data_IF_117558105940
#
_entry.id   IF_117558105940
#
_cell.length_a   1.000
_cell.length_b   1.000
_cell.length_c   1.000
_cell.angle_alpha   90.00
_cell.angle_beta   90.00
_cell.angle_gamma   90.00
#
_symmetry.space_group_name_H-M   'P 1'
#
loop_
_entity.id
_entity.type
_entity.pdbx_description
1 polymer ?
#
# COMPACT_ATOMS: atom_id res chain seq x y z
N UNK A 1 3.12 -16.32 2.69
CA UNK A 1 3.46 -17.10 3.79
C UNK A 1 2.73 -17.15 5.02
N UNK A 2 2.42 -18.16 5.70
CA UNK A 2 2.12 -18.23 6.98
C UNK A 2 2.82 -18.23 7.83
N UNK A 3 2.96 -17.67 9.35
CA UNK A 3 4.07 -18.14 10.40
C UNK A 3 3.36 -17.99 11.74
N UNK A 4 4.13 -18.91 12.42
CA UNK A 4 3.60 -19.04 14.21
C UNK A 4 4.54 -17.66 14.85
N UNK A 5 5.53 -17.75 14.43
CA UNK A 5 6.62 -16.89 14.94
C UNK A 5 6.84 -15.24 13.68
N UNK A 6 7.66 -14.33 14.32
CA UNK A 6 7.73 -13.42 13.43
C UNK A 6 9.03 -13.95 12.80
N UNK A 7 9.30 -13.52 11.15
CA UNK A 7 10.21 -14.22 10.85
C UNK A 7 11.72 -13.30 11.03
N UNK A 8 12.79 -14.18 10.70
CA UNK A 8 13.99 -13.72 11.31
C UNK A 8 14.28 -12.61 9.96
N UNK A 9 15.37 -11.97 9.96
CA UNK A 9 15.71 -11.18 8.82
C UNK A 9 16.14 -11.58 7.57
N UNK A 10 17.34 -12.91 7.83
CA UNK A 10 17.82 -13.63 6.68
C UNK A 10 16.42 -14.84 6.09
N UNK A 11 15.18 -14.99 6.94
CA UNK A 11 13.64 -15.42 6.18
C UNK A 11 13.18 -14.20 5.37
N UNK A 12 13.57 -13.52 5.93
CA UNK A 12 12.80 -12.11 5.33
C UNK A 12 13.17 -11.89 3.63
N UNK A 13 14.72 -11.78 3.69
CA UNK A 13 15.81 -11.58 2.57
C UNK A 13 15.78 -12.71 1.77
N UNK A 14 15.69 -14.15 2.18
CA UNK A 14 15.45 -15.36 1.10
C UNK A 14 13.96 -15.21 0.91
N UNK A 15 12.94 -14.34 1.39
CA UNK A 15 11.43 -14.43 0.47
C UNK A 15 11.82 -13.57 -0.43
N UNK A 16 12.23 -12.36 0.06
CA UNK A 16 12.31 -10.84 -0.98
C UNK A 16 12.90 -11.62 -2.27
N UNK A 17 14.13 -11.94 -2.34
CA UNK A 17 14.92 -13.22 -3.66
C UNK A 17 14.07 -13.58 -4.13
N UNK A 18 13.43 -14.80 -3.72
CA UNK A 18 12.90 -15.62 -4.33
C UNK A 18 11.39 -14.62 -4.65
N UNK A 19 11.16 -13.74 -4.54
CA UNK A 19 9.59 -13.29 -4.69
C UNK A 19 10.49 -11.84 -6.07
N UNK A 20 11.56 -11.81 -5.79
CA UNK A 20 11.68 -10.52 -7.63
C UNK A 20 11.17 -11.63 -8.86
N UNK A 21 11.73 -13.07 -8.53
CA UNK A 21 11.49 -13.85 -9.53
C UNK A 21 9.86 -14.21 -10.02
N UNK A 22 9.43 -14.06 -9.22
CA UNK A 22 7.88 -14.38 -9.35
C UNK A 22 7.18 -13.33 -10.39
N UNK A 23 5.86 -13.89 -10.81
CA UNK A 23 4.83 -13.43 -11.39
C UNK A 23 4.16 -12.80 -10.34
N UNK A 24 3.35 -11.33 -11.25
CA UNK A 24 1.59 -11.11 -10.48
C UNK A 24 1.26 -12.54 -10.31
N UNK A 25 -0.09 -12.60 -9.60
CA UNK A 25 -1.08 -13.13 -9.23
C UNK A 25 -2.56 -13.09 -10.12
N UNK A 26 -2.45 -11.96 -10.51
CA UNK A 26 -3.52 -11.37 -11.56
C UNK A 26 -3.10 -10.92 -12.79
N UNK A 27 -4.09 -10.63 -14.12
CA UNK A 27 -4.04 -9.69 -15.07
C UNK A 27 -5.11 -9.38 -15.25
N UNK A 28 -5.48 -8.65 -16.24
CA UNK A 28 -4.84 -7.31 -16.54
C UNK A 28 -3.76 -6.49 -15.66
N UNK A 29 -2.68 -5.56 -15.79
CA UNK A 29 -1.91 -4.35 -15.11
C UNK A 29 -3.25 -3.51 -15.30
N UNK A 30 -3.82 -2.57 -13.58
CA UNK A 30 -4.44 -1.61 -13.75
C UNK A 30 -5.75 -2.04 -13.63
N UNK A 31 -6.20 -3.32 -12.97
CA UNK A 31 -7.74 -3.81 -12.41
C UNK A 31 -7.78 -2.75 -11.46
N UNK A 32 -7.37 -2.20 -10.66
CA UNK A 32 -7.56 -1.21 -9.72
C UNK A 32 -8.30 -0.10 -9.92
N UNK A 33 -7.66 0.25 -10.87
CA UNK A 33 -8.86 1.54 -11.86
C UNK A 33 -9.84 0.86 -12.67
N UNK A 34 -9.99 -0.19 -13.23
CA UNK A 34 -10.89 -0.75 -14.06
C UNK A 34 -11.86 -1.47 -12.99
N UNK A 35 -11.93 -1.95 -11.69
CA UNK A 35 -13.00 -2.42 -11.10
C UNK A 35 -13.72 -3.70 -11.61
N UNK A 36 -13.24 -4.52 -11.99
CA UNK A 36 -13.56 -6.27 -12.63
C UNK A 36 -14.73 -6.43 -11.64
N UNK A 37 -15.93 -6.96 -12.47
CA UNK A 37 -16.92 -7.96 -11.48
C UNK A 37 -16.33 -9.06 -10.46
N UNK A 38 -15.38 -9.49 -11.13
CA UNK A 38 -14.67 -10.63 -10.34
C UNK A 38 -13.88 -10.77 -9.06
N UNK A 39 -13.61 -9.12 -9.26
CA UNK A 39 -12.63 -8.72 -7.97
C UNK A 39 -13.79 -7.87 -7.30
N UNK A 40 -13.15 -7.39 -6.02
CA UNK A 40 -13.77 -6.49 -5.11
C UNK A 40 -13.10 -5.22 -5.09
N UNK A 41 -13.55 -4.19 -5.54
CA UNK A 41 -12.85 -3.00 -5.37
C UNK A 41 -13.10 -1.95 -4.27
N UNK A 42 -12.83 -1.96 -2.89
CA UNK A 42 -12.95 -1.20 -1.56
C UNK A 42 -11.96 0.45 -2.18
N UNK A 43 -12.15 1.55 -1.61
CA UNK A 43 -11.83 2.75 -1.63
C UNK A 43 -12.32 3.53 -0.56
N UNK A 44 -11.22 4.66 0.02
CA UNK A 44 -10.97 5.34 0.93
C UNK A 44 -10.18 6.24 1.43
N UNK A 45 -10.49 7.45 1.53
CA UNK A 45 -9.98 9.00 1.31
C UNK A 45 -10.19 9.74 2.70
N UNK A 46 -8.68 10.77 2.67
CA UNK A 46 -9.00 11.83 3.90
C UNK A 46 -8.02 12.59 3.16
N UNK A 47 -8.82 14.34 3.96
CA UNK A 47 -8.19 15.21 3.61
C UNK A 47 -7.16 15.32 4.70
N UNK A 48 -6.03 15.73 3.93
CA UNK A 48 -4.84 16.11 4.69
C UNK A 48 -4.02 17.82 4.88
N UNK A 49 -5.20 18.63 4.44
CA UNK A 49 -4.94 19.84 4.19
C UNK A 49 -5.12 20.70 3.30
N UNK A 50 -4.59 21.89 3.10
CA UNK A 50 -4.59 23.14 1.83
C UNK A 50 -3.26 22.90 1.23
N UNK A 51 -3.22 23.59 0.44
CA UNK A 51 -1.75 23.97 -0.47
C UNK A 51 -0.97 23.55 -0.88
N UNK A 52 0.08 23.86 -1.51
CA UNK A 52 1.44 23.40 -2.35
C UNK A 52 2.11 22.37 -1.37
N UNK A 53 2.22 23.84 -0.38
CA UNK A 53 3.08 23.04 0.96
C UNK A 53 2.80 21.06 1.50
N UNK A 54 1.79 21.43 1.66
CA UNK A 54 0.93 20.21 2.01
C UNK A 54 1.13 19.01 0.88
N UNK A 55 0.71 19.30 -0.11
CA UNK A 55 1.14 18.16 -1.45
C UNK A 55 2.21 17.48 -1.06
N UNK A 56 3.31 18.75 -0.97
CA UNK A 56 5.01 18.19 -1.44
C UNK A 56 5.26 17.87 -0.02
N UNK A 57 4.45 17.89 1.51
CA UNK A 57 4.75 17.12 2.30
C UNK A 57 4.14 15.66 1.98
N UNK A 58 2.89 15.66 1.81
CA UNK A 58 2.46 14.35 1.23
C UNK A 58 2.82 13.70 0.30
N UNK A 59 3.76 14.46 -0.55
CA UNK A 59 4.62 13.61 -1.49
C UNK A 59 5.55 12.52 -0.74
N UNK A 60 6.43 13.19 -0.37
CA UNK A 60 7.48 12.70 0.73
C UNK A 60 7.20 12.10 1.66
N UNK A 61 5.97 12.20 2.49
CA UNK A 61 5.12 11.05 3.36
C UNK A 61 5.21 9.89 2.47
N UNK A 62 4.15 10.07 1.34
CA UNK A 62 4.13 8.68 0.34
C UNK A 62 5.53 7.99 0.10
N UNK A 63 6.40 8.92 -0.42
CA UNK A 63 7.76 8.33 -0.81
C UNK A 63 8.56 8.07 -0.05
N UNK A 64 8.05 7.83 1.42
CA UNK A 64 8.78 7.38 2.41
C UNK A 64 8.56 6.31 3.04
N UNK A 65 7.49 6.19 2.37
CA UNK A 65 6.25 4.43 2.91
C UNK A 65 5.52 4.58 4.48
N UNK A 66 4.87 6.35 4.77
CA UNK A 66 4.54 6.79 5.64
C UNK A 66 3.80 6.08 6.11
N UNK A 67 2.69 5.62 5.13
CA UNK A 67 0.98 4.79 4.68
C UNK A 67 1.02 3.79 5.65
N UNK A 68 2.44 2.81 5.91
CA UNK A 68 2.68 1.91 6.42
C UNK A 68 3.31 1.81 7.93
N UNK A 69 3.19 3.07 8.59
CA UNK A 69 3.24 3.21 9.56
C UNK A 69 2.50 2.56 10.74
N UNK A 70 1.98 1.54 10.69
CA UNK A 70 0.80 0.92 11.14
C UNK A 70 0.86 0.75 12.35
N UNK A 71 2.52 0.18 12.92
CA UNK A 71 2.64 -0.82 14.34
C UNK A 71 2.30 -2.47 14.10
N UNK A 72 1.65 -2.60 13.25
CA UNK A 72 1.13 -4.00 13.22
C UNK A 72 1.72 -4.23 11.04
N UNK A 73 2.24 -3.72 10.81
CA UNK A 73 2.51 -3.91 9.46
C UNK A 73 3.85 -3.60 9.26
N UNK A 74 5.04 -4.30 8.77
CA UNK A 74 6.02 -3.85 8.51
C UNK A 74 6.13 -4.01 7.06
N UNK A 75 7.32 -2.78 6.01
CA UNK A 75 7.61 -3.24 4.97
C UNK A 75 8.61 -3.65 4.60
N UNK A 76 9.46 -4.11 4.01
CA UNK A 76 11.09 -4.68 3.63
C UNK A 76 11.04 -4.47 1.97
N UNK A 77 12.43 -4.07 1.80
CA UNK A 77 13.72 -3.43 2.20
C UNK A 77 13.22 -2.19 2.74
N UNK A 78 13.71 -1.78 3.85
CA UNK A 78 12.54 -0.74 4.48
C UNK A 78 14.01 0.58 3.56
N UNK A 79 12.88 1.63 3.33
CA UNK A 79 13.28 2.69 2.33
C UNK A 79 13.51 2.18 1.03
N UNK A 80 12.51 1.27 0.30
CA UNK A 80 13.10 0.60 -0.77
C UNK A 80 12.03 1.91 -1.63
N UNK A 81 12.99 1.62 -3.03
CA UNK A 81 12.57 2.99 -4.05
C UNK A 81 10.87 3.21 -4.53
N UNK A 82 10.20 3.76 -4.72
CA UNK A 82 9.27 3.96 -5.03
C UNK A 82 9.08 4.26 -6.79
N UNK A 83 9.64 3.25 -7.26
CA UNK A 83 9.62 3.02 -8.73
C UNK A 83 8.99 1.64 -9.35
N UNK A 84 8.75 2.07 -11.03
CA UNK A 84 8.10 0.31 -11.27
C UNK A 84 9.18 -0.79 -11.31
N UNK A 85 8.73 -1.92 -10.84
CA UNK A 85 9.47 -3.02 -10.69
C UNK A 85 10.18 -3.27 -9.63
N UNK A 86 9.74 -2.20 -8.52
CA UNK A 86 10.10 -2.29 -7.18
C UNK A 86 9.65 -3.61 -6.46
N UNK A 87 10.51 -4.48 -5.74
CA UNK A 87 9.42 -5.80 -4.98
C UNK A 87 9.78 -5.26 -4.01
N UNK A 88 8.72 -5.41 -3.19
CA UNK A 88 8.88 -5.49 -1.89
C UNK A 88 7.74 -6.45 -0.89
N UNK A 89 8.18 -6.36 0.52
CA UNK A 89 7.50 -7.61 1.22
C UNK A 89 6.82 -6.83 2.07
N UNK A 90 5.70 -7.52 2.21
CA UNK A 90 4.43 -6.85 3.25
C UNK A 90 4.66 -7.52 4.79
N UNK A 91 5.22 -7.82 5.92
CA UNK A 91 5.00 -8.54 7.09
C UNK A 91 3.95 -7.89 7.86
N UNK A 92 2.61 -8.63 7.85
CA UNK A 92 1.78 -8.51 8.78
C UNK A 92 1.51 -9.25 10.09
N UNK A 93 1.50 -8.49 11.17
CA UNK A 93 0.88 -9.25 12.80
C UNK A 93 -0.55 -9.47 12.84
N UNK A 94 -0.92 -10.85 12.55
CA UNK A 94 -2.51 -11.06 12.55
C UNK A 94 -2.47 -11.81 14.18
N UNK A 95 -3.22 -11.08 15.27
CA UNK A 95 -3.20 -11.40 16.27
C UNK A 95 -1.67 -12.58 16.55
N UNK A 96 -1.22 -12.13 16.84
CA UNK A 96 0.31 -13.61 17.52
C UNK A 96 0.15 -14.73 15.90
N UNK A 97 -0.57 -14.76 14.88
CA UNK A 97 0.46 -14.90 13.41
C UNK A 97 0.97 -14.34 12.68
N UNK A 98 1.75 -14.24 12.17
CA UNK A 98 2.43 -13.76 10.67
C UNK A 98 2.37 -14.33 9.67
N UNK A 99 1.76 -13.12 8.37
CA UNK A 99 2.26 -13.31 7.29
C UNK A 99 2.97 -12.34 6.44
N UNK A 100 3.90 -13.29 5.50
CA UNK A 100 4.73 -12.54 4.77
C UNK A 100 4.28 -12.10 3.26
N UNK A 101 3.94 -11.31 2.76
CA UNK A 101 3.24 -11.37 1.73
C UNK A 101 4.21 -10.44 0.51
N UNK A 102 4.70 -10.96 -0.76
CA UNK A 102 5.21 -10.25 -1.57
C UNK A 102 4.46 -9.28 -2.40
N UNK A 103 4.68 -8.02 -2.98
CA UNK A 103 4.39 -7.31 -3.91
C UNK A 103 5.14 -6.43 -4.75
N UNK A 104 4.46 -6.48 -6.16
CA UNK A 104 5.35 -5.08 -7.26
C UNK A 104 4.88 -3.84 -6.90
N UNK A 105 5.98 -3.11 -7.27
CA UNK A 105 5.05 -1.79 -7.97
C UNK A 105 4.84 -1.80 -9.56
N UNK A 106 3.76 -1.71 -10.17
CA UNK A 106 3.28 -2.55 -11.32
C UNK A 106 3.82 -0.72 -12.37
N UNK A 107 2.62 0.30 -11.82
CA UNK A 107 3.04 1.72 -12.40
C UNK A 107 3.02 2.85 -11.38
N UNK A 108 3.45 3.80 -11.75
CA UNK A 108 3.20 5.49 -11.03
C UNK A 108 2.17 6.10 -11.70
N UNK A 109 2.02 6.78 -11.12
CA UNK A 109 0.65 8.22 -11.26
C UNK A 109 1.53 9.19 -11.09
N UNK A 110 1.34 10.31 -11.90
CA UNK A 110 1.53 11.73 -11.68
C UNK A 110 2.92 11.76 -12.01
N UNK A 111 3.67 11.65 -12.58
CA UNK A 111 5.63 11.63 -13.09
C UNK A 111 5.75 13.19 -13.43
N UNK A 112 4.39 14.19 -13.50
CA UNK A 112 5.11 15.43 -14.11
C UNK A 112 5.52 16.16 -12.94
N UNK A 113 6.48 17.12 -13.24
CA UNK A 113 6.62 18.06 -12.15
C UNK A 113 5.65 19.10 -11.85
N UNK A 114 4.92 19.35 -12.86
CA UNK A 114 3.24 19.83 -12.68
C UNK A 114 1.69 18.97 -12.41
N UNK A 115 2.45 17.91 -12.13
CA UNK A 115 1.48 16.87 -11.67
C UNK A 115 0.30 17.41 -10.58
N UNK A 116 -0.74 17.13 -10.52
CA UNK A 116 -2.00 17.78 -9.69
C UNK A 116 -1.96 16.43 -8.31
N UNK A 117 -1.55 15.28 -8.90
CA UNK A 117 -1.10 13.56 -8.56
C UNK A 117 0.11 12.90 -8.22
N UNK A 118 -0.10 12.50 -7.48
CA UNK A 118 1.40 11.36 -7.20
C UNK A 118 0.87 10.67 -6.49
N UNK A 119 1.65 9.25 -7.36
CA UNK A 119 1.52 8.61 -6.48
C UNK A 119 1.69 6.55 -7.36
N UNK A 120 1.36 5.59 -6.66
CA UNK A 120 1.60 4.44 -7.58
C UNK A 120 0.47 2.96 -6.86
N UNK A 121 0.83 2.11 -7.87
CA UNK A 121 0.24 0.90 -7.75
C UNK A 121 0.96 -0.20 -7.36
N UNK A 122 0.95 -0.97 -6.60
CA UNK A 122 1.07 -2.36 -6.38
C UNK A 122 0.19 -3.07 -6.46
N UNK A 123 1.37 -4.41 -7.43
CA UNK A 123 0.07 -5.67 -7.25
C UNK A 123 0.76 -7.06 -6.98
N UNK A 124 0.27 -7.51 -6.28
CA UNK A 124 0.39 -8.92 -5.05
C UNK A 124 0.94 -9.99 -6.46
N UNK A 125 2.27 -10.51 -5.82
CA UNK A 125 2.87 -11.74 -6.62
C UNK A 125 2.56 -12.80 -6.12
N UNK A 126 2.72 -14.24 -6.82
CA UNK A 126 2.44 -15.65 -6.86
C UNK A 126 2.49 -15.66 -5.29
N UNK A 127 3.15 -15.45 -4.54
CA UNK A 127 3.35 -15.70 -3.02
C UNK A 127 2.57 -14.84 -2.15
N UNK A 128 2.01 -14.33 -2.55
CA UNK A 128 0.74 -13.52 -1.55
C UNK A 128 -0.38 -13.95 -1.27
N UNK A 129 -1.34 -13.79 -0.26
CA UNK A 129 -2.31 -14.48 0.22
C UNK A 129 -3.37 -14.19 -0.68
N UNK A 130 -3.41 -12.80 -0.90
CA UNK A 130 -4.97 -12.47 -2.31
C UNK A 130 -4.12 -12.40 -3.65
N UNK A 131 -4.66 -12.07 -4.10
CA UNK A 131 -4.60 -11.65 -6.00
C UNK A 131 -5.42 -10.25 -6.04
N UNK A 132 -4.41 -9.03 -6.04
CA UNK A 132 -5.27 -8.00 -6.79
C UNK A 132 -4.19 -6.99 -6.99
N UNK A 133 -4.48 -5.68 -6.36
CA UNK A 133 -4.02 -4.52 -7.22
C UNK A 133 -3.87 -3.12 -6.25
N UNK A 134 -3.53 -2.33 -5.21
CA UNK A 134 -3.97 -1.14 -4.49
C UNK A 134 -3.11 -0.47 -4.80
N UNK A 135 -4.05 0.76 -4.83
CA UNK A 135 -3.16 1.93 -5.52
C UNK A 135 -2.99 3.03 -4.33
N UNK A 136 -2.36 3.44 -3.70
CA UNK A 136 -1.53 4.78 -3.18
C UNK A 136 -1.41 6.39 -3.52
N UNK A 137 -2.56 6.83 -3.23
CA UNK A 137 -2.36 8.56 -4.14
C UNK A 137 -2.53 9.34 -3.71
N UNK A 138 -1.75 10.76 -3.53
CA UNK A 138 -2.09 11.64 -3.28
C UNK A 138 -2.19 12.77 -4.49
N UNK A 139 -3.08 14.01 -4.07
CA UNK A 139 -3.90 14.88 -5.01
C UNK A 139 -4.10 15.87 -4.56
N UNK A 140 -3.66 16.76 -5.51
CA UNK A 140 -4.36 18.56 -5.05
C UNK A 140 -5.39 18.71 -5.99
N UNK A 141 -6.77 19.38 -5.32
CA UNK A 141 -7.40 20.21 -6.20
C UNK A 141 -7.11 21.87 -6.87
N UNK A 142 -6.99 21.95 -8.00
CA UNK A 142 -6.56 22.89 -8.25
C UNK A 142 -7.76 24.08 -8.27
N UNK A 143 -8.73 23.94 -7.61
CA UNK A 143 -9.53 25.26 -7.63
C UNK A 143 -9.72 25.18 -6.02
N UNK A 144 -9.79 24.68 -5.10
CA UNK A 144 -9.90 24.19 -3.60
C UNK A 144 -8.63 24.27 -2.81
N UNK A 145 -7.62 23.89 -3.38
CA UNK A 145 -6.28 23.87 -2.82
C UNK A 145 -6.56 22.61 -1.78
N UNK A 146 -7.41 21.41 -1.68
CA UNK A 146 -7.43 20.48 -0.99
C UNK A 146 -6.34 19.48 -1.68
N UNK A 147 -5.75 19.26 -0.26
CA UNK A 147 -4.88 17.72 -0.44
C UNK A 147 -5.39 16.66 -0.24
N UNK A 148 -5.69 15.64 -0.83
CA UNK A 148 -6.05 14.72 0.13
C UNK A 148 -5.34 13.20 -0.20
N UNK A 149 -5.04 12.16 0.06
CA UNK A 149 -4.79 10.72 0.23
C UNK A 149 -5.82 9.97 -0.13
N UNK A 150 -5.96 9.16 -1.13
CA UNK A 150 -6.65 8.13 -1.41
C UNK A 150 -5.83 6.79 -1.40
N UNK A 151 -6.79 5.71 -1.30
CA UNK A 151 -6.13 4.22 -0.79
C UNK A 151 -7.13 3.44 -2.08
N UNK A 152 -6.81 2.72 -2.68
CA UNK A 152 -8.13 2.10 -4.06
C UNK A 152 -7.79 0.37 -3.77
N UNK A 153 -8.15 -0.20 -3.23
CA UNK A 153 -7.55 -1.76 -3.59
C UNK A 153 -8.55 -2.89 -4.25
N UNK A 154 -8.06 -3.57 -5.30
CA UNK A 154 -9.13 -4.45 -6.78
C UNK A 154 -8.95 -5.81 -5.75
N UNK A 155 -9.25 -6.92 -5.32
CA UNK A 155 -8.79 -8.04 -4.80
C UNK A 155 -9.56 -9.23 -4.72
N UNK A 156 -9.44 -10.62 -4.81
CA UNK A 156 -10.11 -11.38 -4.13
C UNK A 156 -9.31 -12.73 -3.65
N UNK A 157 -9.72 -13.25 -2.85
CA UNK A 157 -9.21 -14.28 -2.11
C UNK A 157 -8.30 -15.46 -3.16
N UNK A 158 -7.14 -15.97 -2.78
CA UNK A 158 -6.79 -16.91 -3.66
C UNK A 158 -6.41 -18.23 -2.79
N UNK A 159 -6.25 -18.09 -1.94
CA UNK A 159 -5.88 -19.61 -0.60
C UNK A 159 -7.24 -20.05 -0.23
N UNK A 160 -7.72 -21.12 -0.72
CA UNK A 160 -8.36 -21.68 0.36
C UNK A 160 -8.89 -21.33 1.42
N UNK A 161 -7.59 -21.04 2.45
CA UNK A 161 -7.84 -20.65 3.50
C UNK A 161 -8.49 -18.85 3.46
N UNK A 162 -7.82 -18.38 3.06
CA UNK A 162 -8.10 -16.92 2.75
C UNK A 162 -9.77 -16.89 2.28
N UNK A 163 -10.53 -17.59 1.68
CA UNK A 163 -11.64 -17.96 1.49
C UNK A 163 -12.68 -18.67 2.92
N UNK A 164 -11.54 -19.60 3.99
CA UNK A 164 -12.49 -19.70 5.05
C UNK A 164 -12.64 -18.73 6.06
N UNK A 165 -11.07 -17.55 5.92
CA UNK A 165 -10.56 -16.73 6.75
C UNK A 165 -11.33 -15.77 6.58
N UNK A 166 -12.36 -15.75 5.30
CA UNK A 166 -12.68 -14.59 4.71
C UNK A 166 -12.92 -13.11 5.28
N UNK A 167 -13.92 -13.11 6.40
CA UNK A 167 -14.99 -11.91 7.08
C UNK A 167 -13.22 -11.53 7.75
N UNK A 168 -12.93 -12.43 8.37
CA UNK A 168 -11.12 -11.63 9.35
C UNK A 168 -10.20 -11.27 8.19
N UNK A 169 -10.06 -11.66 7.33
CA UNK A 169 -9.70 -10.74 6.07
C UNK A 169 -9.96 -9.75 5.75
N UNK A 170 -11.53 -9.59 5.54
CA UNK A 170 -11.69 -8.15 5.44
C UNK A 170 -11.76 -7.26 6.11
N UNK A 171 -11.87 -7.71 7.45
CA UNK A 171 -11.77 -6.81 8.87
C UNK A 171 -10.06 -5.96 8.69
N UNK A 172 -9.52 -7.34 8.49
CA UNK A 172 -7.85 -6.45 8.17
C UNK A 172 -7.75 -5.37 7.11
N UNK A 173 -8.29 -5.81 6.12
CA UNK A 173 -7.98 -4.83 5.24
C UNK A 173 -8.88 -3.66 5.25
N UNK A 174 -9.86 -3.23 5.97
CA UNK A 174 -10.73 -1.98 6.11
C UNK A 174 -9.75 -1.36 7.30
N UNK A 175 -8.96 -2.57 8.14
CA UNK A 175 -8.35 -1.55 9.29
C UNK A 175 -6.95 -1.24 8.74
N UNK A 176 -6.66 -2.19 7.59
CA UNK A 176 -5.41 -1.34 6.89
C UNK A 176 -5.59 0.16 5.92
N UNK A 177 -6.82 0.49 5.41
CA UNK A 177 -7.05 1.15 4.73
C UNK A 177 -7.28 2.66 6.02
N UNK A 178 -7.95 2.36 6.82
CA UNK A 178 -8.38 3.33 7.94
C UNK A 178 -6.66 3.78 8.64
N UNK A 179 -6.05 2.89 9.01
CA UNK A 179 -4.75 3.18 9.62
C UNK A 179 -3.98 3.83 8.58
N UNK A 180 -3.45 3.69 7.31
CA UNK A 180 -3.05 3.68 6.64
C UNK A 180 -3.21 5.54 6.54
N UNK A 181 -4.94 6.11 6.32
CA UNK A 181 -5.61 7.30 6.37
C UNK A 181 -5.00 7.88 7.36
N UNK A 182 -5.47 7.70 8.07
CA UNK A 182 -4.33 8.18 10.00
C UNK A 182 -3.02 8.16 10.11
N UNK A 183 -2.04 7.36 9.87
CA UNK A 183 -0.61 7.16 9.19
C UNK A 183 -0.35 8.39 8.46
N UNK A 184 -1.04 8.82 7.22
CA UNK A 184 -0.18 9.97 6.37
C UNK A 184 -0.92 11.13 6.94
N UNK A 185 -1.69 11.02 7.61
CA UNK A 185 -2.06 12.40 8.50
C UNK A 185 -1.25 12.64 9.39
N UNK A 186 -0.67 11.74 10.29
CA UNK A 186 0.48 12.21 11.31
C UNK A 186 1.72 12.56 10.38
N UNK A 187 1.87 11.52 9.48
CA UNK A 187 2.74 12.15 8.69
C UNK A 187 3.31 13.73 8.22
N UNK A 188 1.86 13.96 7.61
CA UNK A 188 1.99 15.74 7.02
C UNK A 188 2.18 16.37 8.28
N UNK A 189 1.20 16.14 9.00
CA UNK A 189 0.61 17.20 10.63
C UNK A 189 2.16 17.26 11.35
N UNK A 190 3.19 16.26 11.25
CA UNK A 190 4.48 16.20 11.66
C UNK A 190 5.34 17.12 11.26
N UNK A 191 5.42 16.81 10.08
CA UNK A 191 6.00 17.62 9.25
C UNK A 191 6.06 19.36 9.39
N UNK A 192 4.51 19.81 9.61
CA UNK A 192 4.28 21.30 10.28
C UNK A 192 4.26 21.75 11.15
N UNK A 193 4.67 21.01 12.66
CA UNK A 193 4.38 21.25 13.81
C UNK A 193 5.99 21.89 14.25
N UNK A 194 7.29 21.44 13.20
CA UNK A 194 8.18 22.01 13.77
C UNK A 194 8.73 23.48 13.02
N UNK A 195 8.03 24.17 12.84
CA UNK A 195 7.90 25.15 12.25
C UNK A 195 7.48 26.60 13.37
N UNK A 196 8.11 26.77 14.55
CA UNK A 196 7.87 27.97 15.36
C UNK A 196 9.32 27.84 16.08
#
# INVERSE_FOLDING_TARGET
MFLRVRPSQPKIDDFLAQSRQLPLSYQPIGIASLSPSEFRTDEEHCTLGHGSKIFTSAKAALLSWRQFDLGWVELFPRGAPIEAETVVAVLVNHLGFWSLNGCRIVYMIGNGESSERFGFAYGTLTNHAESGEEIFEVSIDPASQEVSYHIRATSKPRATLARVGYPLTRALQARFRRDSLAAMQRAVNSTHGQGF
#
